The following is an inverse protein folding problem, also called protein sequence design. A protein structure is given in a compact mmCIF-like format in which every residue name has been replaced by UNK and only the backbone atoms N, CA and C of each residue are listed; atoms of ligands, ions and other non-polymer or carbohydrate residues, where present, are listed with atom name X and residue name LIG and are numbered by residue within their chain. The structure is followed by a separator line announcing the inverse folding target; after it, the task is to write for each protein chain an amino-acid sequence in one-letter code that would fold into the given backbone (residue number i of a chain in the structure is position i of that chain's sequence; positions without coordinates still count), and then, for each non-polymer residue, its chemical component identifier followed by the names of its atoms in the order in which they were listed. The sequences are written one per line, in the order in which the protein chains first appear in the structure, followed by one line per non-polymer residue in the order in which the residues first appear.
data_IF_541870493043
#
_entry.id   IF_541870493043
#
_cell.length_a   1.000
_cell.length_b   1.000
_cell.length_c   1.000
_cell.angle_alpha   90.00
_cell.angle_beta   90.00
_cell.angle_gamma   90.00
#
_symmetry.space_group_name_H-M   'P 1'
#
loop_
_entity.id
_entity.type
_entity.pdbx_description
1 polymer ?
#
# COMPACT_ATOMS: atom_id res chain seq x y z
N UNK A 1 -33.67 49.64 9.63
CA UNK A 1 -34.49 47.73 9.61
C UNK A 1 -33.08 46.93 9.13
N UNK A 2 -32.42 47.46 8.04
CA UNK A 2 -31.40 46.23 7.54
C UNK A 2 -30.78 45.71 8.37
N UNK A 3 -29.52 46.51 9.26
CA UNK A 3 -28.95 45.56 10.53
C UNK A 3 -29.81 44.89 11.36
N UNK A 4 -30.66 44.90 11.90
CA UNK A 4 -31.57 43.87 12.04
C UNK A 4 -31.90 42.65 11.25
N UNK A 5 -32.28 42.50 10.32
CA UNK A 5 -32.01 41.93 9.61
C UNK A 5 -30.80 40.53 9.84
N UNK A 6 -29.50 41.25 9.24
CA UNK A 6 -28.49 40.89 8.97
C UNK A 6 -27.92 40.38 10.34
N UNK A 7 -28.06 40.93 11.52
CA UNK A 7 -27.82 40.28 12.80
C UNK A 7 -28.66 38.61 12.79
N UNK A 8 -30.11 38.96 12.64
CA UNK A 8 -30.40 37.86 13.24
C UNK A 8 -30.19 36.58 12.22
N UNK A 9 -29.50 36.77 10.74
CA UNK A 9 -29.24 35.64 9.85
C UNK A 9 -27.88 35.11 10.29
N UNK A 10 -27.05 36.57 10.63
CA UNK A 10 -25.58 35.81 11.15
C UNK A 10 -25.85 34.38 12.72
N UNK A 11 -26.62 35.11 13.34
CA UNK A 11 -27.03 34.81 14.26
C UNK A 11 -27.38 33.36 13.96
N UNK A 12 -28.80 32.77 13.35
CA UNK A 12 -29.19 31.41 12.91
C UNK A 12 -28.09 30.65 12.04
N UNK A 13 -27.06 31.64 11.39
CA UNK A 13 -25.82 30.42 10.35
C UNK A 13 -25.45 30.08 11.73
N UNK A 14 -24.59 31.00 12.95
CA UNK A 14 -24.19 30.42 14.04
C UNK A 14 -24.27 29.45 14.97
N UNK A 15 -26.13 29.36 14.96
CA UNK A 15 -26.59 27.95 15.58
C UNK A 15 -26.52 26.83 14.62
N UNK A 16 -27.03 26.78 13.42
CA UNK A 16 -26.62 26.23 12.16
C UNK A 16 -25.27 25.32 12.21
N UNK A 17 -24.23 25.99 12.34
CA UNK A 17 -22.69 25.72 12.55
C UNK A 17 -22.48 25.42 14.05
N UNK A 18 -22.72 25.58 15.08
CA UNK A 18 -22.64 25.19 16.60
C UNK A 18 -23.56 23.33 16.25
N UNK A 19 -24.82 23.49 16.10
CA UNK A 19 -25.31 22.34 15.70
C UNK A 19 -24.89 21.67 14.93
N UNK A 20 -24.50 21.81 13.85
CA UNK A 20 -23.43 20.70 12.78
C UNK A 20 -21.91 20.66 13.83
N UNK A 21 -21.35 21.44 14.38
CA UNK A 21 -20.44 20.95 14.91
C UNK A 21 -20.49 19.59 15.72
N UNK A 22 -21.74 19.94 16.67
CA UNK A 22 -22.14 19.17 18.02
C UNK A 22 -22.89 17.76 17.57
N UNK A 23 -22.98 17.77 16.53
CA UNK A 23 -23.73 16.41 15.96
C UNK A 23 -22.35 15.82 15.15
N UNK A 24 -21.33 16.31 14.37
CA UNK A 24 -20.43 16.22 13.84
C UNK A 24 -19.16 15.45 15.50
N UNK A 25 -18.74 16.10 16.42
CA UNK A 25 -18.75 15.57 17.32
C UNK A 25 -19.17 14.75 18.48
N UNK A 26 -20.39 14.87 18.20
CA UNK A 26 -21.20 13.32 18.71
C UNK A 26 -21.56 11.89 17.64
N UNK A 27 -21.64 12.10 16.94
CA UNK A 27 -21.05 11.10 15.95
C UNK A 27 -19.74 10.41 15.78
N UNK A 28 -18.65 11.42 15.99
CA UNK A 28 -17.56 10.63 16.34
C UNK A 28 -16.77 10.90 17.73
N UNK A 29 -17.35 10.43 18.54
CA UNK A 29 -17.49 11.11 20.01
C UNK A 29 -16.30 9.68 20.60
N UNK A 30 -16.54 8.64 19.90
CA UNK A 30 -15.53 7.83 19.71
C UNK A 30 -13.94 7.77 19.55
N UNK A 31 -14.04 8.63 18.15
CA UNK A 31 -12.76 9.18 17.79
C UNK A 31 -11.70 10.15 18.76
N UNK A 32 -12.82 11.18 19.22
CA UNK A 32 -12.57 12.03 20.16
C UNK A 32 -12.08 11.71 21.32
N UNK A 33 -12.77 10.52 22.18
CA UNK A 33 -12.15 9.75 23.65
C UNK A 33 -11.09 9.59 23.29
N UNK A 34 -10.98 8.58 22.10
CA UNK A 34 -9.48 7.59 21.83
C UNK A 34 -8.48 8.83 21.51
N UNK A 35 -8.22 9.64 21.05
CA UNK A 35 -7.74 10.71 21.19
C UNK A 35 -7.52 11.64 22.24
N UNK A 36 -7.89 11.81 23.01
CA UNK A 36 -7.81 11.90 24.28
C UNK A 36 -6.95 11.34 25.31
N UNK A 37 -7.58 9.58 25.07
CA UNK A 37 -6.65 8.60 25.86
C UNK A 37 -5.77 8.62 25.87
N UNK A 38 -5.24 9.10 24.64
CA UNK A 38 -3.90 8.50 23.77
C UNK A 38 -3.57 7.07 23.33
N UNK A 39 -5.28 6.64 22.71
CA UNK A 39 -5.45 5.23 22.14
C UNK A 39 -5.69 5.23 20.86
N UNK A 40 -5.63 6.97 20.00
CA UNK A 40 -5.98 6.99 18.75
C UNK A 40 -4.71 5.98 17.68
N UNK A 41 -4.12 6.29 18.24
CA UNK A 41 -2.57 5.60 17.59
C UNK A 41 -2.09 3.82 17.31
N UNK A 42 -2.89 3.35 18.69
CA UNK A 42 -3.33 2.05 18.45
C UNK A 42 -4.76 1.91 17.87
N UNK A 43 -5.77 2.50 17.81
CA UNK A 43 -6.70 2.27 17.02
C UNK A 43 -6.78 1.99 15.77
N UNK A 44 -5.76 3.53 15.26
CA UNK A 44 -5.70 3.45 13.90
C UNK A 44 -4.62 2.73 13.10
N UNK A 45 -3.65 2.13 14.02
CA UNK A 45 -2.96 1.05 13.33
C UNK A 45 -3.43 -0.69 13.29
N UNK A 46 -4.53 -0.52 14.05
CA UNK A 46 -5.06 -1.95 14.51
C UNK A 46 -6.10 -1.58 12.68
N UNK A 47 -6.91 -0.53 12.58
CA UNK A 47 -7.23 -0.32 11.14
C UNK A 47 -6.85 -0.68 10.20
N UNK A 48 -5.35 -0.18 10.15
CA UNK A 48 -4.34 -0.17 9.37
C UNK A 48 -4.24 -1.89 9.01
N UNK A 49 -3.83 -2.11 9.85
CA UNK A 49 -4.06 -4.38 9.49
C UNK A 49 -5.01 -4.79 9.70
N UNK A 50 -6.02 -4.26 9.72
CA UNK A 50 -7.17 -5.27 9.41
C UNK A 50 -7.67 -4.62 7.96
N UNK A 51 -7.34 -3.44 7.47
CA UNK A 51 -7.22 -2.98 6.08
C UNK A 51 -6.33 -4.10 4.88
N UNK A 52 -4.80 -4.18 5.32
CA UNK A 52 -4.26 -5.20 4.87
C UNK A 52 -4.63 -6.73 5.18
N UNK A 53 -4.89 -6.88 6.04
CA UNK A 53 -5.72 -8.39 5.85
C UNK A 53 -6.73 -8.57 4.92
N UNK A 54 -7.67 -7.70 4.64
CA UNK A 54 -8.68 -8.11 3.62
C UNK A 54 -8.03 -7.96 2.32
N UNK A 55 -7.25 -6.67 1.71
CA UNK A 55 -6.38 -6.77 0.91
C UNK A 55 -5.81 -7.79 0.87
N UNK A 56 -5.32 -8.38 1.48
CA UNK A 56 -4.24 -9.19 1.16
C UNK A 56 -5.33 -11.54 1.25
N UNK A 57 -6.62 -10.97 1.34
CA UNK A 57 -7.82 -12.16 0.98
C UNK A 57 -7.15 -12.81 -0.23
N UNK A 58 -6.55 -13.93 -0.38
CA UNK A 58 -6.49 -14.53 -1.21
C UNK A 58 -4.36 -14.64 -1.72
N UNK A 59 -3.85 -13.50 -1.11
CA UNK A 59 -2.05 -13.47 -2.07
C UNK A 59 -1.66 -13.86 -0.88
N UNK A 60 -1.12 -14.89 -1.27
CA UNK A 60 0.51 -15.55 -0.10
C UNK A 60 1.48 -14.48 0.51
N UNK A 61 1.81 -14.18 1.27
CA UNK A 61 2.55 -13.31 1.87
C UNK A 61 4.25 -14.31 2.34
N UNK A 62 5.46 -13.49 1.96
CA UNK A 62 6.58 -14.17 2.28
C UNK A 62 7.44 -13.36 3.03
N UNK A 63 7.89 -13.71 4.59
CA UNK A 63 8.64 -13.21 5.43
C UNK A 63 10.52 -13.66 4.12
N UNK A 64 11.26 -12.57 4.82
CA UNK A 64 12.76 -12.21 4.46
C UNK A 64 12.89 -13.90 3.96
N UNK A 65 13.44 -14.52 5.22
CA UNK A 65 13.84 -16.12 5.25
C UNK A 65 13.19 -16.65 4.01
N UNK A 66 11.67 -16.73 3.88
CA UNK A 66 11.11 -17.53 2.66
C UNK A 66 11.49 -16.94 1.34
N UNK A 67 11.46 -15.54 1.22
CA UNK A 67 11.89 -14.51 -0.04
C UNK A 67 13.81 -15.06 -0.80
N UNK A 68 14.35 -15.23 0.19
CA UNK A 68 15.71 -15.22 0.03
C UNK A 68 15.64 -16.60 0.10
N UNK A 69 15.00 -18.09 0.14
CA UNK A 69 14.85 -19.41 -0.02
C UNK A 69 14.51 -19.49 -1.27
N UNK A 70 13.36 -18.59 -1.82
CA UNK A 70 13.10 -19.05 -3.31
C UNK A 70 13.96 -18.29 -4.39
N UNK A 71 14.41 -17.34 -4.61
CA UNK A 71 15.19 -16.44 -4.82
C UNK A 71 16.93 -17.69 -5.34
N UNK A 72 17.46 -18.25 -4.04
CA UNK A 72 18.61 -18.86 -4.15
C UNK A 72 18.12 -20.17 -4.68
N UNK A 73 16.87 -20.54 -4.76
CA UNK A 73 15.86 -21.36 -5.75
C UNK A 73 15.87 -21.64 -7.33
N UNK A 74 16.11 -19.97 -7.55
CA UNK A 74 15.43 -19.67 -8.97
C UNK A 74 13.98 -19.96 -9.27
N UNK A 75 13.24 -20.01 -8.30
CA UNK A 75 12.07 -21.01 -8.63
C UNK A 75 10.59 -19.92 -9.14
N UNK A 76 11.05 -18.41 -8.62
CA UNK A 76 9.94 -17.14 -8.44
C UNK A 76 10.84 -16.36 -9.74
N UNK A 77 10.20 -15.25 -10.50
CA UNK A 77 10.58 -14.09 -11.02
C UNK A 77 10.37 -12.95 -9.96
N UNK A 78 10.68 -12.40 -9.43
CA UNK A 78 11.25 -10.98 -8.86
C UNK A 78 10.86 -10.24 -9.27
N UNK A 79 9.17 -8.72 -8.75
CA UNK A 79 9.06 -8.02 -9.49
C UNK A 79 8.97 -6.86 -8.27
N UNK A 80 9.95 -5.83 -8.85
CA UNK A 80 10.22 -4.42 -8.09
C UNK A 80 8.97 -3.83 -8.47
N UNK A 81 7.67 -3.30 -7.53
CA UNK A 81 6.67 -2.46 -7.95
C UNK A 81 7.36 -1.09 -7.25
N UNK A 82 8.59 -0.23 -7.04
CA UNK A 82 9.26 0.58 -6.82
C UNK A 82 9.48 1.50 -8.22
N UNK A 83 9.50 2.81 -7.85
CA UNK A 83 9.75 3.73 -9.21
C UNK A 83 10.52 2.93 -9.99
N UNK A 84 10.88 3.61 -11.50
CA UNK A 84 12.37 3.04 -12.17
C UNK A 84 13.38 3.96 -11.39
N UNK A 85 13.50 4.47 -10.91
CA UNK A 85 14.72 5.05 -10.27
C UNK A 85 15.44 4.36 -9.26
N UNK A 86 14.08 4.00 -8.29
CA UNK A 86 14.28 3.59 -7.07
C UNK A 86 15.30 1.88 -7.78
N UNK A 87 14.35 1.07 -8.73
CA UNK A 87 15.23 0.21 -9.11
C UNK A 87 16.49 0.26 -10.32
N UNK A 88 16.52 1.24 -10.80
CA UNK A 88 18.07 1.62 -11.17
C UNK A 88 19.13 1.43 -10.48
N UNK A 89 18.53 2.35 -9.27
CA UNK A 89 19.61 2.58 -8.13
C UNK A 89 20.31 0.83 -7.29
N UNK A 90 19.24 0.35 -7.08
CA UNK A 90 19.97 -0.71 -6.71
C UNK A 90 18.29 -1.78 -6.86
N UNK A 91 18.60 -3.22 -6.78
CA UNK A 91 17.32 -3.75 -6.96
C UNK A 91 17.73 -5.26 -6.38
N UNK A 92 16.78 -6.80 -6.30
CA UNK A 92 17.05 -7.71 -6.32
C UNK A 92 17.70 -8.18 -7.39
N UNK A 93 18.83 -9.39 -8.02
CA UNK A 93 19.28 -9.85 -9.18
C UNK A 93 18.12 -10.47 -9.60
N UNK A 94 17.88 -10.22 -11.15
CA UNK A 94 17.17 -10.58 -11.68
C UNK A 94 15.74 -10.33 -12.04
N UNK A 95 14.96 -9.32 -11.05
CA UNK A 95 13.93 -8.93 -11.03
C UNK A 95 13.64 -8.40 -12.19
N UNK A 96 12.37 -8.12 -12.36
CA UNK A 96 12.27 -7.04 -13.29
C UNK A 96 11.26 -5.74 -12.62
N UNK A 97 11.26 -4.62 -13.36
CA UNK A 97 10.61 -3.07 -12.84
C UNK A 97 9.77 -3.32 -13.06
N UNK A 98 8.54 -3.16 -12.59
CA UNK A 98 6.92 -3.39 -12.67
C UNK A 98 6.41 -2.19 -11.70
N UNK A 99 6.62 -1.19 -12.00
CA UNK A 99 5.88 -0.26 -10.80
C UNK A 99 4.34 -0.51 -10.92
N UNK A 100 3.76 0.39 -10.16
CA UNK A 100 2.45 0.35 -10.52
C UNK A 100 1.75 1.36 -11.52
N UNK A 101 2.64 2.51 -11.69
CA UNK A 101 2.30 3.70 -13.12
C UNK A 101 2.38 2.99 -14.00
N UNK A 102 3.26 2.09 -14.35
CA UNK A 102 3.39 1.19 -15.42
C UNK A 102 2.47 0.26 -15.65
N UNK A 103 2.06 -0.48 -14.86
CA UNK A 103 1.16 -1.64 -14.59
C UNK A 103 -0.23 -0.63 -15.27
N UNK A 104 -0.25 0.27 -14.86
CA UNK A 104 -1.44 1.34 -14.98
C UNK A 104 -1.99 1.73 -16.66
N UNK A 105 -0.87 1.90 -17.02
CA UNK A 105 -0.40 2.66 -18.12
C UNK A 105 -0.81 2.02 -19.41
N UNK A 106 0.40 0.56 -18.87
CA UNK A 106 0.95 -0.66 -20.24
C UNK A 106 -0.17 -1.63 -19.89
N UNK A 107 -0.70 -2.06 -19.06
CA UNK A 107 -1.72 -2.95 -18.88
C UNK A 107 -0.94 -4.31 -18.90
N UNK A 108 -1.71 -5.09 -20.01
CA UNK A 108 -1.06 -6.55 -20.31
C UNK A 108 0.47 -6.37 -21.15
N UNK A 109 0.83 -5.26 -21.65
CA UNK A 109 1.98 -4.98 -22.19
C UNK A 109 2.99 -5.04 -21.25
N UNK A 110 3.21 -4.14 -20.37
CA UNK A 110 3.79 -4.06 -19.52
C UNK A 110 4.71 -6.08 -18.87
N UNK A 111 3.67 -6.61 -18.74
CA UNK A 111 4.31 -7.97 -18.53
C UNK A 111 4.63 -9.10 -19.93
N UNK A 112 4.22 -8.26 -20.87
CA UNK A 112 4.78 -9.18 -22.23
C UNK A 112 5.95 -10.11 -22.32
N UNK A 113 6.12 -11.10 -22.52
CA UNK A 113 7.08 -11.91 -21.94
C UNK A 113 7.52 -12.88 -20.86
N UNK A 114 6.26 -12.71 -20.14
CA UNK A 114 6.44 -12.96 -19.05
C UNK A 114 5.45 -14.24 -18.84
N UNK A 115 6.33 -15.99 -18.94
CA UNK A 115 4.88 -16.67 -19.08
C UNK A 115 3.84 -16.46 -18.14
N UNK A 116 1.93 -16.86 -18.08
CA UNK A 116 0.81 -16.25 -17.42
C UNK A 116 1.39 -17.73 -16.09
N UNK A 117 1.86 -18.73 -16.08
CA UNK A 117 2.02 -19.79 -15.38
C UNK A 117 3.44 -19.54 -14.57
N UNK A 118 4.03 -18.26 -14.13
CA UNK A 118 5.42 -17.67 -14.06
C UNK A 118 4.96 -17.36 -12.52
N UNK A 119 5.51 -18.24 -11.31
CA UNK A 119 5.97 -17.68 -10.17
C UNK A 119 6.04 -16.61 -9.87
N UNK A 120 5.02 -15.42 -9.62
CA UNK A 120 5.93 -14.19 -9.34
C UNK A 120 5.81 -13.50 -7.70
N UNK A 121 7.42 -12.98 -6.98
CA UNK A 121 7.35 -12.06 -6.01
C UNK A 121 7.85 -10.84 -6.01
N UNK A 122 6.10 -10.13 -5.81
CA UNK A 122 6.17 -9.08 -5.52
C UNK A 122 6.92 -8.11 -4.46
N UNK A 123 7.50 -6.60 -4.35
CA UNK A 123 8.11 -6.39 -3.60
C UNK A 123 8.24 -5.09 -3.55
N UNK A 124 8.32 -4.26 -2.72
CA UNK A 124 8.43 -2.75 -2.56
C UNK A 124 9.53 -2.13 -1.67
N UNK A 125 9.26 -1.18 -1.37
CA UNK A 125 10.82 -0.53 -0.59
C UNK A 125 10.32 -0.99 1.03
N UNK A 126 9.28 -0.46 1.08
CA UNK A 126 9.39 -1.02 2.80
C UNK A 126 7.91 -2.08 3.33
N UNK A 127 8.10 -2.80 4.41
CA UNK A 127 7.28 -3.72 5.29
C UNK A 127 6.20 -3.14 4.98
N UNK A 128 4.88 -2.86 5.16
CA UNK A 128 3.52 -2.46 4.84
C UNK A 128 3.46 -1.48 3.20
N UNK A 129 4.08 -2.18 2.34
CA UNK A 129 3.64 -1.09 1.27
C UNK A 129 2.54 -1.79 0.57
N UNK A 130 1.88 -0.43 0.16
CA UNK A 130 0.90 -0.73 -0.65
C UNK A 130 0.93 -0.73 -2.01
N UNK A 131 1.63 -0.67 -2.46
CA UNK A 131 2.39 -0.60 -3.97
C UNK A 131 2.20 -1.86 -4.49
N UNK A 132 3.30 -2.90 -3.49
CA UNK A 132 3.14 -4.42 -4.03
C UNK A 132 2.05 -4.98 -4.05
N UNK A 133 1.11 -5.18 -3.16
CA UNK A 133 0.29 -5.47 -3.12
C UNK A 133 -1.12 -5.25 -3.96
N UNK A 134 -0.89 -3.99 -4.94
CA UNK A 134 -2.04 -3.10 -5.90
C UNK A 134 -0.94 -3.79 -6.68
N UNK A 135 -0.26 -4.15 -7.37
CA UNK A 135 1.35 -4.74 -8.30
C UNK A 135 0.55 -6.22 -8.63
N UNK A 136 0.77 -6.72 -7.10
CA UNK A 136 -0.01 -7.94 -7.03
C UNK A 136 -1.47 -8.27 -7.58
N UNK A 137 -2.03 -7.55 -7.13
CA UNK A 137 -3.72 -7.39 -7.47
C UNK A 137 -3.93 -7.57 -9.11
N UNK A 138 -2.74 -6.24 -9.54
CA UNK A 138 -2.85 -5.89 -11.45
C UNK A 138 -2.25 -7.04 -11.58
N UNK A 139 -1.48 -7.94 -11.57
CA UNK A 139 -0.78 -8.98 -12.36
C UNK A 139 -2.01 -9.88 -12.24
N UNK A 140 -2.65 -10.49 -10.72
CA UNK A 140 -3.86 -11.06 -10.89
C UNK A 140 -4.53 -11.07 -11.93
N UNK A 141 -5.25 -9.54 -11.60
CA UNK A 141 -6.60 -9.31 -12.72
C UNK A 141 -5.74 -9.36 -13.92
N UNK A 142 -4.24 -9.79 -14.55
CA UNK A 142 -4.02 -9.77 -15.88
C UNK A 142 -3.86 -11.19 -16.31
N UNK A 143 -3.93 -12.48 -14.69
CA UNK A 143 -4.08 -13.84 -15.21
C UNK A 143 -3.31 -15.04 -14.60
N UNK A 144 -1.93 -14.12 -13.78
CA UNK A 144 -1.24 -14.55 -13.23
C UNK A 144 -1.70 -15.17 -11.57
N UNK A 145 -2.21 -16.56 -11.84
CA UNK A 145 -2.49 -17.10 -10.78
C UNK A 145 -1.50 -17.67 -10.05
N UNK A 146 -0.19 -17.44 -9.82
CA UNK A 146 0.85 -17.51 -8.71
C UNK A 146 1.85 -16.19 -8.06
N UNK A 147 0.81 -15.59 -8.04
CA UNK A 147 1.40 -14.59 -7.32
C UNK A 147 2.14 -14.36 -5.23
N UNK A 148 2.65 -13.71 -5.41
CA UNK A 148 3.19 -13.56 -3.82
C UNK A 148 3.73 -12.60 -3.38
N UNK A 149 3.66 -12.10 -2.36
CA UNK A 149 4.23 -10.85 -1.74
C UNK A 149 5.35 -10.83 -0.70
N UNK A 150 6.18 -10.19 -0.95
CA UNK A 150 7.28 -10.24 -0.37
C UNK A 150 7.58 -8.91 0.84
N UNK A 151 6.78 -8.90 2.38
CA UNK A 151 6.49 -8.21 2.94
C UNK A 151 7.47 -7.32 3.49
N UNK A 152 8.74 -7.98 3.75
CA UNK A 152 10.07 -7.02 4.11
C UNK A 152 10.06 -6.19 3.22
N UNK A 153 9.81 -5.87 1.82
CA UNK A 153 10.42 -5.13 1.11
C UNK A 153 11.98 -5.27 0.67
N UNK A 154 12.94 -4.17 0.11
CA UNK A 154 13.68 -4.07 -0.71
C UNK A 154 14.60 -3.75 0.65
N UNK A 155 13.77 -2.77 1.44
CA UNK A 155 14.73 -2.04 2.78
C UNK A 155 15.19 -3.37 3.80
N UNK A 156 14.22 -4.68 4.30
CA UNK A 156 14.87 -5.55 4.54
C UNK A 156 15.49 -7.00 3.89
N UNK A 157 15.36 -6.88 2.69
CA UNK A 157 16.71 -7.55 1.82
C UNK A 157 18.05 -7.03 2.11
N UNK A 158 18.28 -5.69 2.05
CA UNK A 158 19.22 -4.75 1.75
C UNK A 158 19.72 -4.86 3.24
N UNK A 159 19.32 -4.46 4.12
CA UNK A 159 19.80 -5.03 5.81
C UNK A 159 19.97 -5.76 5.99
N UNK A 160 19.43 -7.01 5.68
CA UNK A 160 19.56 -8.21 5.45
C UNK A 160 21.28 -8.88 5.19
N UNK A 161 21.73 -7.34 3.76
CA UNK A 161 23.25 -7.93 3.07
C UNK A 161 23.01 -8.92 2.33
N UNK A 162 22.09 -9.16 1.69
CA UNK A 162 21.84 -10.14 0.35
C UNK A 162 22.00 -9.60 -0.72
N UNK A 163 21.90 -10.22 -1.92
CA UNK A 163 22.71 -9.97 -3.15
C UNK A 163 21.65 -8.74 -3.51
N UNK A 164 22.28 -7.65 -3.99
CA UNK A 164 21.58 -6.46 -5.14
C UNK A 164 22.67 -6.26 -6.51
N UNK A 165 21.70 -5.66 -7.39
CA UNK A 165 21.90 -5.03 -8.29
C UNK A 165 21.84 -3.77 -8.88
N UNK A 166 22.61 -3.39 -9.88
CA UNK A 166 21.94 -1.53 -10.62
C UNK A 166 21.82 -2.19 -12.02
N UNK A 167 20.76 -1.16 -12.43
CA UNK A 167 20.70 -1.28 -13.83
C UNK A 167 21.32 0.15 -14.45
N UNK A 168 22.35 0.45 -13.86
CA UNK A 168 22.90 2.08 -14.33
C UNK A 168 23.98 1.28 -15.03
#
# INVERSE_FOLDING_TARGET
MIRRLVQQDLAWAGYVLLLAAALGLGLQWRLVRLSWDGGLPAYLKTQGEQRLQKELQGIKTLNLAQAYEIFQKGQALFVDARSAEEYAELHIPGAVNLSRERLDQEGARAVAGIPADRELVVYCGMSSCEASLRAAEKLQSLGYNRVQVFMGGFRAWDDAGYPADTSK
#
